data_IF_697883921698
#
_entry.id   IF_697883921698
#
_cell.length_a   1.000
_cell.length_b   1.000
_cell.length_c   1.000
_cell.angle_alpha   90.00
_cell.angle_beta   90.00
_cell.angle_gamma   90.00
#
_symmetry.space_group_name_H-M   'P 1'
#
loop_
_entity.id
_entity.type
_entity.pdbx_description
1 polymer ?
#
# COMPACT_ATOMS: atom_id res chain seq x y z
N UNK A 1 20.61 30.36 -17.56
CA UNK A 1 20.82 28.77 -17.99
C UNK A 1 19.23 28.72 -19.04
N UNK A 2 19.55 28.16 -19.90
CA UNK A 2 18.72 28.18 -20.93
C UNK A 2 17.44 26.74 -20.31
N UNK A 3 16.18 27.21 -20.68
CA UNK A 3 15.08 26.75 -20.17
C UNK A 3 15.13 25.30 -20.32
N UNK A 4 15.71 24.56 -21.51
CA UNK A 4 15.53 22.98 -21.29
C UNK A 4 16.72 22.94 -20.45
N UNK A 5 17.72 23.05 -20.12
CA UNK A 5 19.21 22.72 -19.41
C UNK A 5 18.53 22.84 -17.85
N UNK A 6 17.21 24.01 -17.30
CA UNK A 6 16.70 24.05 -16.02
C UNK A 6 16.13 22.71 -16.22
N UNK A 7 14.90 22.42 -16.88
CA UNK A 7 14.03 21.48 -17.20
C UNK A 7 14.80 20.02 -16.89
N UNK A 8 15.52 19.58 -17.49
CA UNK A 8 16.57 18.30 -17.06
C UNK A 8 17.18 18.32 -15.95
N UNK A 9 17.89 19.45 -15.28
CA UNK A 9 18.58 19.14 -13.85
C UNK A 9 17.48 19.34 -12.86
N UNK A 10 16.38 19.99 -12.92
CA UNK A 10 15.80 20.45 -11.72
C UNK A 10 14.05 19.34 -11.44
N UNK A 11 13.72 19.47 -12.82
CA UNK A 11 12.84 18.26 -13.37
C UNK A 11 12.55 17.40 -13.45
N UNK A 12 13.32 16.84 -14.91
CA UNK A 12 13.34 15.64 -15.21
C UNK A 12 14.07 15.04 -14.04
N UNK A 13 15.13 15.19 -13.73
CA UNK A 13 15.97 14.23 -12.49
C UNK A 13 15.41 14.28 -11.89
N UNK A 14 14.31 15.12 -11.42
CA UNK A 14 13.80 14.85 -9.56
C UNK A 14 12.56 14.00 -9.80
N UNK A 15 12.15 13.96 -10.66
CA UNK A 15 10.83 13.05 -11.67
C UNK A 15 11.79 11.37 -11.50
N UNK A 16 12.46 11.09 -12.11
CA UNK A 16 13.61 9.84 -12.34
C UNK A 16 14.31 9.56 -11.09
N UNK A 17 14.51 10.49 -10.14
CA UNK A 17 14.38 10.12 -8.74
C UNK A 17 13.49 9.55 -7.93
N UNK A 18 12.20 10.28 -8.18
CA UNK A 18 11.33 10.07 -7.51
C UNK A 18 10.17 8.25 -8.16
N UNK A 19 10.46 8.25 -9.25
CA UNK A 19 10.34 7.28 -10.12
C UNK A 19 11.25 5.83 -9.48
N UNK A 20 12.51 6.10 -9.13
CA UNK A 20 13.33 4.88 -8.75
C UNK A 20 12.83 4.71 -7.17
N UNK A 21 12.24 5.75 -6.63
CA UNK A 21 12.35 5.62 -5.23
C UNK A 21 11.25 5.07 -5.05
N UNK A 22 9.88 5.26 -5.68
CA UNK A 22 8.54 3.98 -5.85
C UNK A 22 8.76 3.27 -6.42
N UNK A 23 9.50 2.59 -6.91
CA UNK A 23 9.73 1.18 -7.63
C UNK A 23 10.17 0.36 -6.02
N UNK A 24 10.84 1.21 -5.25
CA UNK A 24 11.27 0.64 -3.85
C UNK A 24 10.45 0.48 -2.67
N UNK A 25 9.42 1.31 -2.52
CA UNK A 25 8.64 1.10 -1.99
C UNK A 25 8.00 -0.06 -1.43
N UNK A 26 8.17 -0.90 -1.75
CA UNK A 26 7.49 -2.15 -1.08
C UNK A 26 8.32 -2.81 -0.03
N UNK A 27 9.79 -2.06 0.33
CA UNK A 27 10.79 -2.47 0.80
C UNK A 27 10.37 -1.65 2.28
N UNK A 28 9.94 0.11 1.92
CA UNK A 28 9.83 0.74 3.35
C UNK A 28 8.51 0.64 4.01
N UNK A 29 7.72 -0.19 2.75
CA UNK A 29 6.33 -0.04 4.41
C UNK A 29 6.45 -1.41 5.21
N UNK A 30 7.42 -1.73 5.00
CA UNK A 30 7.65 -3.52 5.64
C UNK A 30 8.55 -2.95 6.55
N UNK A 31 9.94 -2.56 6.41
CA UNK A 31 10.30 -2.13 7.24
C UNK A 31 10.23 -1.41 8.39
N UNK A 32 9.04 -0.56 8.15
CA UNK A 32 8.56 0.35 8.87
C UNK A 32 7.72 -0.61 10.05
N UNK A 33 6.72 -1.58 9.55
CA UNK A 33 6.13 -2.45 10.26
C UNK A 33 7.22 -3.63 11.07
N UNK A 34 8.22 -4.21 10.08
CA UNK A 34 9.31 -4.40 11.36
C UNK A 34 10.47 -3.88 12.49
N UNK A 35 10.20 -2.65 12.00
CA UNK A 35 10.55 -1.71 13.23
C UNK A 35 9.45 -2.00 14.47
N UNK A 36 8.44 -1.66 13.84
CA UNK A 36 7.15 -1.17 14.49
C UNK A 36 6.15 -2.23 15.75
N UNK A 37 6.30 -3.45 15.27
CA UNK A 37 6.14 -4.80 15.88
C UNK A 37 7.40 -5.52 16.08
N UNK A 38 8.34 -5.32 17.32
CA UNK A 38 9.27 -6.06 18.20
C UNK A 38 9.11 -7.89 18.43
N UNK A 39 8.66 -8.46 17.17
CA UNK A 39 8.60 -9.55 17.93
C UNK A 39 9.22 -10.72 16.37
N UNK A 40 10.44 -11.44 16.95
CA UNK A 40 11.11 -12.25 15.80
C UNK A 40 10.07 -12.79 14.79
N UNK A 41 9.32 -13.74 15.55
CA UNK A 41 8.72 -14.79 15.04
C UNK A 41 7.25 -13.65 13.92
N UNK A 42 6.96 -12.70 14.22
CA UNK A 42 6.58 -11.77 13.46
C UNK A 42 7.26 -11.03 12.13
N UNK A 43 8.00 -10.92 12.47
CA UNK A 43 9.26 -9.95 11.42
C UNK A 43 9.72 -11.21 10.56
N UNK A 44 9.98 -12.11 10.30
CA UNK A 44 9.61 -13.33 9.46
C UNK A 44 8.60 -13.58 8.94
N UNK A 45 7.30 -13.54 9.82
CA UNK A 45 5.83 -13.72 8.56
C UNK A 45 5.70 -12.18 8.05
N UNK A 46 5.69 -11.32 9.09
CA UNK A 46 5.88 -9.73 8.16
C UNK A 46 6.68 -9.54 6.88
N UNK A 47 8.14 -10.30 6.86
CA UNK A 47 9.23 -10.44 5.53
C UNK A 47 8.56 -10.84 4.65
N UNK A 48 7.91 -12.16 4.29
CA UNK A 48 7.04 -12.81 3.49
C UNK A 48 5.67 -12.03 2.72
N UNK A 49 5.14 -10.92 3.92
CA UNK A 49 4.12 -10.16 2.72
C UNK A 49 4.64 -9.72 1.61
N UNK A 50 3.94 -9.65 0.14
CA UNK A 50 3.81 -8.46 -0.37
C UNK A 50 2.84 -7.48 -0.34
N UNK A 51 2.87 -6.23 -0.80
CA UNK A 51 1.99 -5.13 -1.17
C UNK A 51 0.94 -5.46 -1.08
N UNK A 52 0.45 -6.20 -2.34
CA UNK A 52 -1.05 -7.02 -2.51
C UNK A 52 -1.39 -8.09 -1.14
N UNK A 53 -0.47 -8.95 -0.69
CA UNK A 53 -0.58 -9.34 0.67
C UNK A 53 -0.72 -8.72 2.01
N UNK A 54 -0.28 -7.83 2.18
CA UNK A 54 -0.64 -6.01 3.18
C UNK A 54 -2.11 -5.83 2.66
N UNK A 55 -1.99 -5.21 1.47
CA UNK A 55 -3.47 -4.64 1.00
C UNK A 55 -4.64 -5.90 1.27
N UNK A 56 -4.55 -6.73 1.08
CA UNK A 56 -5.55 -8.09 1.42
C UNK A 56 -5.64 -7.85 2.82
N UNK A 57 -4.99 -7.92 3.87
CA UNK A 57 -4.86 -7.73 5.17
C UNK A 57 -5.61 -6.95 5.50
N UNK A 58 -5.69 -5.42 4.86
CA UNK A 58 -5.99 -4.21 5.14
C UNK A 58 -7.63 -4.55 4.89
N UNK A 59 -8.34 -5.13 3.33
CA UNK A 59 -9.64 -5.28 3.27
C UNK A 59 -10.01 -6.38 4.49
N UNK A 60 -9.42 -7.25 4.76
CA UNK A 60 -9.66 -8.26 5.57
C UNK A 60 -10.38 -7.39 7.23
N UNK A 61 -9.67 -7.01 7.67
CA UNK A 61 -9.72 -5.88 8.97
C UNK A 61 -11.00 -4.78 8.50
N UNK A 62 -11.10 -4.33 7.36
CA UNK A 62 -12.32 -3.41 7.14
C UNK A 62 -13.44 -4.17 6.68
N UNK A 63 -13.89 -5.61 6.68
CA UNK A 63 -14.94 -6.19 6.29
C UNK A 63 -15.19 -7.07 6.60
N UNK A 64 -14.38 -7.65 7.97
CA UNK A 64 -14.46 -9.16 8.40
C UNK A 64 -16.00 -8.48 9.18
N UNK A 65 -16.80 -10.29 9.35
CA UNK A 65 -15.92 -11.24 8.76
C UNK A 65 -16.75 -11.37 6.90
N UNK A 66 -15.76 -11.47 6.28
CA UNK A 66 -15.45 -11.59 4.83
C UNK A 66 -15.34 -12.93 4.08
N UNK A 67 -15.82 -13.22 3.01
CA UNK A 67 -15.69 -14.06 1.98
C UNK A 67 -14.69 -13.94 0.82
N UNK A 68 -14.44 -14.87 0.36
CA UNK A 68 -13.78 -14.37 -0.95
C UNK A 68 -14.00 -13.76 -2.01
N UNK A 69 -15.62 -13.93 -2.09
CA UNK A 69 -16.13 -13.41 -3.34
C UNK A 69 -16.77 -11.69 -2.97
N UNK A 70 -16.77 -11.64 -1.38
CA UNK A 70 -16.54 -10.09 -1.43
C UNK A 70 -15.22 -9.62 -1.40
N UNK A 71 -14.12 -9.78 -1.44
CA UNK A 71 -12.71 -9.66 -1.79
C UNK A 71 -12.23 -9.94 -3.32
N UNK A 72 -13.04 -10.22 -4.09
CA UNK A 72 -12.25 -10.02 -5.47
C UNK A 72 -13.47 -8.90 -5.66
N UNK A 73 -14.67 -8.67 -5.25
CA UNK A 73 -15.55 -7.36 -5.78
C UNK A 73 -14.69 -6.48 -5.03
N UNK A 74 -14.10 -6.34 -3.75
CA UNK A 74 -13.46 -5.02 -3.12
C UNK A 74 -12.03 -4.69 -3.74
N UNK A 75 -11.62 -5.55 -4.64
CA UNK A 75 -10.41 -5.69 -4.70
C UNK A 75 -10.41 -5.33 -6.47
N UNK A 76 -11.35 -5.42 -7.10
CA UNK A 76 -10.66 -6.15 -8.22
C UNK A 76 -10.21 -7.14 -9.53
N UNK A 77 -10.03 -7.72 -8.56
CA UNK A 77 -9.31 -9.56 -8.82
C UNK A 77 -9.44 -10.37 -8.39
N UNK A 78 -8.69 -11.56 -9.50
CA UNK A 78 -9.78 -12.78 -9.80
C UNK A 78 -9.36 -13.48 -8.65
N UNK A 79 -9.97 -14.46 -8.53
CA UNK A 79 -10.44 -14.98 -7.12
C UNK A 79 -9.14 -16.18 -7.17
N UNK A 80 -8.25 -16.92 -8.14
CA UNK A 80 -7.18 -17.42 -7.85
C UNK A 80 -5.94 -16.44 -6.86
N UNK A 81 -6.30 -15.40 -7.04
CA UNK A 81 -5.42 -14.62 -6.95
C UNK A 81 -5.55 -14.16 -5.13
N UNK A 82 -7.16 -13.75 -5.14
CA UNK A 82 -7.62 -13.58 -3.73
C UNK A 82 -7.08 -15.10 -2.84
N UNK A 83 -7.70 -16.47 -3.58
CA UNK A 83 -7.23 -17.31 -2.79
C UNK A 83 -6.13 -17.96 -2.25
N UNK A 84 -5.32 -17.65 -3.16
CA UNK A 84 -3.15 -17.75 -3.32
C UNK A 84 -2.64 -16.96 -1.91
N UNK A 85 -3.48 -15.38 -1.59
CA UNK A 85 -3.15 -14.64 -0.66
C UNK A 85 -3.61 -15.03 0.77
N UNK A 86 -4.69 -15.19 0.68
CA UNK A 86 -5.62 -15.73 1.57
C UNK A 86 -5.39 -16.74 2.43
N UNK A 87 -4.65 -18.22 1.49
CA UNK A 87 -4.20 -19.37 2.09
C UNK A 87 -2.94 -19.15 2.87
N UNK A 88 -2.21 -17.70 2.25
CA UNK A 88 -1.00 -17.14 2.58
C UNK A 88 -1.33 -16.12 3.69
N UNK A 89 -2.14 -15.57 3.94
CA UNK A 89 -1.82 -14.98 5.10
C UNK A 89 -2.51 -15.74 6.23
N UNK A 90 -3.49 -16.89 6.11
CA UNK A 90 -3.66 -18.11 6.98
C UNK A 90 -3.24 -18.52 7.50
N UNK A 91 -2.34 -18.93 6.98
CA UNK A 91 -1.03 -20.01 6.99
C UNK A 91 0.06 -19.21 7.94
N UNK A 92 0.19 -17.99 7.73
CA UNK A 92 1.40 -16.87 8.26
C UNK A 92 0.53 -16.75 9.96
N UNK A 93 -0.80 -16.74 9.75
CA UNK A 93 -1.51 -16.46 11.25
C UNK A 93 -2.15 -15.16 11.05
N UNK A 94 -2.10 -14.31 10.13
CA UNK A 94 -2.37 -13.05 10.45
C UNK A 94 -3.99 -12.72 10.25
N UNK A 95 -4.65 -14.01 9.63
CA UNK A 95 -6.36 -14.46 9.43
C UNK A 95 -6.70 -15.67 10.03
N UNK A 96 -7.73 -16.08 10.65
CA UNK A 96 -8.44 -16.78 10.96
C UNK A 96 -9.42 -17.86 9.41
N UNK A 97 -9.57 -18.46 9.21
CA UNK A 97 -10.77 -19.05 8.14
C UNK A 97 -11.49 -19.92 8.55
N UNK A 98 -12.80 -19.41 8.84
CA UNK A 98 -13.92 -20.90 8.74
C UNK A 98 -14.15 -21.16 7.67
N UNK A 99 -14.67 -22.44 7.59
CA UNK A 99 -15.64 -23.43 6.10
C UNK A 99 -16.38 -23.58 7.03
N UNK A 100 -17.91 -23.06 7.54
CA UNK A 100 -19.00 -23.63 7.76
C UNK A 100 -19.42 -25.21 6.64
N UNK A 101 -20.02 -25.79 7.61
CA UNK A 101 -19.92 -27.11 6.79
C UNK A 101 -20.36 -27.08 5.18
N UNK A 102 -21.25 -26.26 5.03
CA UNK A 102 -21.58 -26.37 3.81
C UNK A 102 -21.65 -24.84 2.87
N UNK A 103 -20.70 -23.78 3.73
CA UNK A 103 -20.57 -22.55 2.64
C UNK A 103 -19.25 -22.18 2.78
N UNK A 104 -19.20 -21.10 1.75
CA UNK A 104 -17.97 -20.35 1.21
C UNK A 104 -16.75 -19.96 2.32
N UNK A 105 -15.77 -19.63 2.25
CA UNK A 105 -14.81 -19.70 3.30
C UNK A 105 -14.78 -18.47 3.52
N UNK A 106 -14.74 -18.24 5.10
CA UNK A 106 -15.12 -16.91 5.65
C UNK A 106 -13.53 -16.31 6.63
N UNK A 107 -13.36 -15.43 6.71
CA UNK A 107 -12.36 -14.73 7.18
C UNK A 107 -12.16 -13.62 7.88
N UNK A 108 -11.81 -14.27 9.09
CA UNK A 108 -11.61 -12.96 10.06
C UNK A 108 -10.26 -12.43 10.50
N UNK A 109 -9.68 -11.06 10.89
CA UNK A 109 -8.40 -10.87 11.43
C UNK A 109 -7.95 -11.38 12.76
N UNK A 110 -6.78 -11.99 12.76
CA UNK A 110 -6.26 -12.32 14.16
C UNK A 110 -5.84 -10.77 14.99
N UNK A 111 -5.65 -10.91 16.35
CA UNK A 111 -5.14 -10.11 16.91
C UNK A 111 -4.28 -9.80 16.64
N UNK A 112 -2.72 -10.34 15.96
CA UNK A 112 -1.54 -9.91 14.75
C UNK A 112 -1.59 -9.68 13.80
N UNK A 113 -2.99 -9.81 12.70
CA UNK A 113 -3.44 -8.92 11.79
C UNK A 113 -3.63 -7.98 11.64
N UNK A 114 -4.69 -7.47 13.11
CA UNK A 114 -5.60 -6.56 12.96
C UNK A 114 -3.89 -4.96 13.62
N UNK A 115 -3.00 -5.90 14.54
CA UNK A 115 -2.06 -4.96 14.96
C UNK A 115 -1.00 -4.71 13.64
N UNK A 116 -1.15 -5.57 12.71
CA UNK A 116 0.13 -5.26 11.78
C UNK A 116 -0.67 -3.56 10.21
N UNK A 117 -2.00 -4.30 10.31
CA UNK A 117 -3.05 -3.24 9.62
C UNK A 117 -2.85 -1.80 10.54
N UNK A 118 -2.85 -1.69 11.78
CA UNK A 118 -2.87 -0.70 12.49
C UNK A 118 -1.59 0.18 12.23
N UNK A 119 -0.28 -0.58 12.49
CA UNK A 119 0.89 -0.24 12.42
C UNK A 119 1.00 0.27 10.95
N UNK A 120 0.45 -0.39 9.85
CA UNK A 120 0.37 0.47 8.14
C UNK A 120 -0.18 1.66 8.33
N UNK A 121 -1.47 1.65 9.02
CA UNK A 121 -2.50 2.96 9.13
C UNK A 121 -1.52 4.23 9.66
N UNK A 122 -0.82 3.74 10.45
CA UNK A 122 0.14 4.79 11.05
C UNK A 122 0.89 5.22 10.26
N UNK A 123 1.63 4.41 9.26
CA UNK A 123 2.62 4.78 8.21
C UNK A 123 1.55 5.60 7.22
N UNK A 124 0.95 5.39 6.85
CA UNK A 124 -0.17 6.15 5.61
C UNK A 124 -0.60 7.63 6.52
N UNK A 125 -0.86 7.48 7.56
CA UNK A 125 -1.37 8.82 8.54
C UNK A 125 0.32 9.71 8.47
N UNK A 126 1.25 8.99 8.57
CA UNK A 126 2.28 10.03 8.56
C UNK A 126 2.66 10.17 7.41
N UNK A 127 2.76 9.96 5.87
CA UNK A 127 2.62 10.10 4.80
C UNK A 127 1.69 11.03 4.43
N UNK A 128 0.22 10.71 4.53
CA UNK A 128 -0.86 11.97 4.58
C UNK A 128 -0.22 12.85 5.31
N UNK A 129 -0.04 13.36 6.31
CA UNK A 129 0.76 14.78 7.10
C UNK A 129 2.02 14.70 6.10
N UNK A 130 2.37 14.52 5.93
CA UNK A 130 3.80 15.07 4.78
C UNK A 130 3.49 15.49 3.54
N UNK A 131 2.30 14.56 3.00
CA UNK A 131 1.89 15.04 2.10
C UNK A 131 0.47 17.05 2.07
N UNK A 132 -0.12 16.37 2.77
CA UNK A 132 -0.71 17.90 3.35
C UNK A 132 0.36 18.88 3.83
N UNK A 133 1.49 18.71 4.51
CA UNK A 133 2.28 19.57 4.74
C UNK A 133 3.22 20.13 3.30
N UNK A 134 3.73 19.68 1.98
CA UNK A 134 4.05 19.26 0.88
C UNK A 134 3.01 20.01 0.32
N UNK A 135 1.77 20.28 0.17
CA UNK A 135 0.43 20.78 -0.59
C UNK A 135 0.21 22.55 -0.22
N UNK A 136 0.21 22.19 1.00
CA UNK A 136 0.18 23.34 1.98
C UNK A 136 1.10 24.62 1.48
N UNK A 137 2.50 24.39 1.44
CA UNK A 137 3.61 25.20 1.05
C UNK A 137 2.61 25.69 -0.42
N UNK A 138 1.83 25.30 -1.37
CA UNK A 138 1.89 26.28 -2.42
C UNK A 138 0.08 26.76 -2.98
N UNK A 139 -0.02 27.50 -3.58
CA UNK A 139 -1.32 28.24 -3.39
C UNK A 139 -1.92 27.50 -4.55
N UNK A 140 -3.61 27.32 -4.74
CA UNK A 140 -4.06 26.70 -5.36
C UNK A 140 -3.95 27.45 -6.99
N UNK A 141 -3.61 28.36 -7.04
CA UNK A 141 -2.69 29.15 -9.00
C UNK A 141 -1.35 27.98 -9.11
N UNK A 142 -0.76 27.69 -7.91
CA UNK A 142 0.58 27.20 -8.14
C UNK A 142 0.38 25.96 -8.36
N UNK A 143 -0.70 25.01 -7.70
CA UNK A 143 -0.82 23.63 -7.45
C UNK A 143 -1.50 23.46 -8.93
N UNK A 144 -2.30 24.94 -9.88
CA UNK A 144 -2.88 24.16 -10.95
C UNK A 144 -1.77 24.43 -12.24
N UNK A 145 -1.00 25.65 -11.96
CA UNK A 145 0.04 25.44 -13.16
C UNK A 145 1.03 24.41 -12.76
N UNK A 146 1.39 23.25 -11.51
CA UNK A 146 2.38 22.28 -11.54
C UNK A 146 1.50 21.25 -12.31
N UNK A 147 0.02 21.04 -12.27
CA UNK A 147 -0.84 20.11 -12.65
C UNK A 147 -0.82 19.84 -13.90
N UNK A 148 -0.92 21.39 -14.78
CA UNK A 148 -1.03 21.81 -16.45
C UNK A 148 -0.15 21.00 -16.70
N UNK A 149 1.35 21.47 -16.13
CA UNK A 149 2.53 21.17 -16.66
C UNK A 149 2.94 19.48 -16.48
N UNK A 150 2.49 18.96 -15.66
CA UNK A 150 2.72 17.28 -15.57
C UNK A 150 1.94 16.63 -16.75
N UNK A 151 0.56 17.16 -16.71
CA UNK A 151 -0.38 16.91 -17.98
C UNK A 151 0.14 17.19 -19.33
N UNK A 152 1.14 18.01 -19.16
CA UNK A 152 1.69 18.46 -20.60
C UNK A 152 2.70 17.41 -21.12
N UNK A 153 3.55 17.41 -20.08
CA UNK A 153 4.83 16.82 -19.75
C UNK A 153 4.37 15.10 -20.01
N UNK A 154 3.20 14.26 -19.61
CA UNK A 154 2.88 13.16 -19.88
C UNK A 154 2.35 13.28 -21.73
N UNK A 155 1.34 14.28 -21.95
CA UNK A 155 1.25 13.95 -23.45
C UNK A 155 2.46 14.24 -24.42
N UNK A 156 3.73 14.53 -23.59
CA UNK A 156 4.76 14.50 -24.78
C UNK A 156 5.82 13.91 -25.16
N UNK A 157 5.33 12.25 -24.03
CA UNK A 157 5.51 11.34 -24.36
C UNK A 157 4.55 10.43 -24.74
#
# INVERSE_FOLDING_TARGET
MDKLDFYKRHIENSLIDIMNTRAQDNNFERQWLQLHIPNRDLQYAISQLSTLSLKLLQQVVDLAPVSEDQLVEAMDLSFGVIAKNMNKLSRLGFVTKSAPEQRKAVYQPTKVGTKVVTVQNQLNELLDKQHQELVDRYTPDQLSLIATFLQDLQHSH
#
